data_IF_887400811316
#
_entry.id   IF_887400811316
#
_cell.length_a   1.000
_cell.length_b   1.000
_cell.length_c   1.000
_cell.angle_alpha   90.00
_cell.angle_beta   90.00
_cell.angle_gamma   90.00
#
_symmetry.space_group_name_H-M   'P 1'
#
loop_
_entity.id
_entity.type
_entity.pdbx_description
1 polymer ?
#
# COMPACT_ATOMS: atom_id res chain seq x y z
N UNK A 1 4.47 5.20 8.05
CA UNK A 1 3.23 5.60 7.53
C UNK A 1 2.19 6.46 8.60
N UNK A 2 0.97 6.89 7.76
CA UNK A 2 0.16 7.37 8.94
C UNK A 2 -1.41 6.54 8.60
N UNK A 3 -1.76 6.40 9.59
CA UNK A 3 -2.66 5.37 9.87
C UNK A 3 -4.17 6.42 9.64
N UNK A 4 -4.10 7.66 10.54
CA UNK A 4 -5.45 8.24 10.23
C UNK A 4 -5.22 9.18 8.83
N UNK A 5 -3.79 9.55 8.38
CA UNK A 5 -4.55 10.27 7.27
C UNK A 5 -4.92 9.06 6.10
N UNK A 6 -4.18 7.92 6.42
CA UNK A 6 -5.14 6.70 5.49
C UNK A 6 -6.28 6.55 5.29
N UNK A 7 -7.11 6.55 6.79
CA UNK A 7 -8.11 6.09 6.95
C UNK A 7 -9.07 7.46 6.13
N UNK A 8 -8.32 8.85 6.62
CA UNK A 8 -8.95 9.85 6.09
C UNK A 8 -8.93 10.05 4.67
N UNK A 9 -7.88 9.42 4.01
CA UNK A 9 -8.03 9.36 2.06
C UNK A 9 -8.72 8.30 2.05
N UNK A 10 -9.11 7.12 2.56
CA UNK A 10 -10.24 6.27 2.11
C UNK A 10 -11.55 6.23 2.25
N UNK A 11 -11.77 7.06 3.13
CA UNK A 11 -13.02 8.06 3.20
C UNK A 11 -13.72 9.14 1.91
N UNK A 12 -12.51 9.36 1.62
CA UNK A 12 -12.22 10.54 0.64
C UNK A 12 -13.01 9.71 -0.79
N UNK A 13 -12.12 8.57 -0.56
CA UNK A 13 -12.63 7.74 -1.81
C UNK A 13 -13.76 6.97 -1.73
N UNK A 14 -14.34 6.93 -0.20
CA UNK A 14 -15.62 5.77 -0.75
C UNK A 14 -16.37 7.06 -0.26
N UNK A 15 -16.56 7.86 -0.97
CA UNK A 15 -18.00 9.32 -0.67
C UNK A 15 -18.17 9.48 -1.97
N UNK A 16 -17.25 8.83 -2.99
CA UNK A 16 -17.81 8.79 -4.33
C UNK A 16 -18.99 7.52 -4.54
N UNK A 17 -19.86 7.88 -5.69
CA UNK A 17 -20.72 6.81 -5.72
C UNK A 17 -20.83 5.73 -6.04
N UNK A 18 -21.58 4.92 -5.22
CA UNK A 18 -21.51 2.81 -5.10
C UNK A 18 -20.90 2.44 -6.34
N UNK A 19 -21.58 2.48 -7.30
CA UNK A 19 -20.94 1.99 -8.97
C UNK A 19 -19.70 2.59 -9.08
N UNK A 20 -18.97 3.31 -8.89
CA UNK A 20 -17.49 4.07 -9.28
C UNK A 20 -16.85 2.52 -8.73
N UNK A 21 -16.31 1.93 -10.07
CA UNK A 21 -15.02 1.24 -9.93
C UNK A 21 -13.39 1.36 -9.19
N UNK A 22 -13.18 0.70 -8.81
CA UNK A 22 -12.04 0.92 -7.86
C UNK A 22 -11.32 -0.08 -8.28
N UNK A 23 -10.02 -0.09 -9.01
CA UNK A 23 -8.47 -0.78 -9.24
C UNK A 23 -7.76 -0.78 -8.07
N UNK A 24 -7.15 -2.44 -8.09
CA UNK A 24 -6.24 -2.24 -6.73
C UNK A 24 -4.70 -2.13 -7.55
N UNK A 25 -3.85 -1.83 -7.17
CA UNK A 25 -2.57 -1.34 -7.37
C UNK A 25 -1.76 -3.35 -6.97
N UNK A 26 -2.39 -3.68 -6.13
CA UNK A 26 -1.98 -5.36 -5.80
C UNK A 26 -3.17 -5.86 -5.29
N UNK A 27 -3.10 -7.63 -5.88
CA UNK A 27 -3.49 -8.52 -5.28
C UNK A 27 -2.87 -9.38 -4.68
N UNK A 28 -2.97 -9.69 -3.32
CA UNK A 28 -1.73 -10.37 -2.62
C UNK A 28 -2.39 -11.74 -2.98
N UNK A 29 -1.18 -12.93 -2.92
CA UNK A 29 -1.70 -14.31 -3.43
C UNK A 29 -2.98 -15.08 -2.88
N UNK A 30 -3.81 -15.20 -3.89
CA UNK A 30 -5.20 -15.54 -3.19
C UNK A 30 -4.56 -17.31 -3.17
N UNK A 31 -4.91 -17.85 -1.83
CA UNK A 31 -4.80 -19.31 -1.70
C UNK A 31 -6.37 -20.06 -2.33
N UNK A 32 -7.58 -19.60 -2.44
CA UNK A 32 -8.73 -19.85 -2.10
C UNK A 32 -9.55 -19.30 -3.27
N UNK A 33 -8.96 -18.16 -4.10
CA UNK A 33 -9.82 -17.31 -5.26
C UNK A 33 -9.33 -17.52 -6.09
N UNK A 34 -9.99 -16.63 -6.91
CA UNK A 34 -9.36 -16.12 -8.43
C UNK A 34 -8.74 -14.59 -8.41
N UNK A 35 -7.48 -14.31 -8.92
CA UNK A 35 -7.11 -12.69 -8.81
C UNK A 35 -8.57 -11.69 -8.81
N UNK A 36 -8.28 -10.72 -7.86
CA UNK A 36 -9.68 -9.51 -8.01
C UNK A 36 -8.68 -8.29 -7.24
N UNK A 37 -8.95 -7.62 -8.89
CA UNK A 37 -8.24 -6.14 -9.09
C UNK A 37 -9.11 -5.31 -9.17
N UNK A 38 -10.70 -5.46 -9.34
CA UNK A 38 -11.74 -4.85 -9.42
C UNK A 38 -12.69 -4.92 -8.46
N UNK A 39 -12.76 -3.80 -7.51
CA UNK A 39 -14.40 -3.70 -6.73
C UNK A 39 -15.12 -2.45 -6.98
N UNK A 40 -16.15 -2.56 -6.15
CA UNK A 40 -16.43 -0.91 -6.60
C UNK A 40 -16.74 -0.40 -5.03
N UNK A 41 -17.71 1.23 -4.94
CA UNK A 41 -17.44 1.81 -3.46
C UNK A 41 -18.35 1.31 -2.96
N UNK A 42 -19.44 0.82 -3.35
CA UNK A 42 -20.49 0.19 -2.50
C UNK A 42 -20.00 -0.96 -2.13
N UNK A 43 -19.02 -1.94 -2.78
CA UNK A 43 -18.72 -3.21 -2.08
C UNK A 43 -17.62 -2.93 -1.14
N UNK A 44 -16.66 -2.23 -1.29
CA UNK A 44 -15.79 -1.75 -0.06
C UNK A 44 -16.50 -1.61 0.79
N UNK A 45 -17.46 -0.03 1.06
CA UNK A 45 -18.25 -0.29 2.08
C UNK A 45 -18.87 -0.95 2.79
N UNK A 46 -19.33 -1.75 2.15
CA UNK A 46 -20.35 -3.01 2.90
C UNK A 46 -19.18 -4.66 2.96
N UNK A 47 -18.11 -4.67 2.63
CA UNK A 47 -17.45 -5.72 2.62
C UNK A 47 -16.24 -5.43 3.03
N UNK A 48 -15.52 -4.38 3.32
CA UNK A 48 -13.79 -4.33 3.30
C UNK A 48 -13.40 -4.43 4.95
N UNK A 49 -12.62 -5.36 5.19
CA UNK A 49 -12.82 -6.35 6.71
C UNK A 49 -12.06 -5.63 7.31
N UNK A 50 -11.26 -4.44 6.91
CA UNK A 50 -10.54 -3.31 7.46
C UNK A 50 -11.65 -1.57 7.62
N UNK A 51 -11.99 -1.54 6.65
CA UNK A 51 -12.50 0.16 6.97
C UNK A 51 -13.78 0.59 6.31
N UNK A 52 -14.90 -0.82 6.46
CA UNK A 52 -16.21 -0.79 5.87
C UNK A 52 -17.08 -0.19 6.68
N UNK A 53 -18.21 0.58 5.89
CA UNK A 53 -19.05 1.23 7.08
C UNK A 53 -19.59 0.99 8.31
N UNK A 54 -19.11 1.64 9.50
CA UNK A 54 -19.52 1.48 10.80
C UNK A 54 -17.90 1.37 11.35
N UNK A 55 -17.06 1.12 10.68
CA UNK A 55 -15.38 1.09 11.45
C UNK A 55 -15.44 2.95 11.63
N UNK A 56 -15.12 3.46 13.07
CA UNK A 56 -14.62 4.81 13.28
C UNK A 56 -13.13 4.96 12.74
N UNK A 57 -12.48 5.76 13.16
CA UNK A 57 -11.12 6.61 12.88
C UNK A 57 -10.66 5.90 13.69
N UNK A 58 -11.09 5.46 14.92
CA UNK A 58 -10.20 4.99 16.27
C UNK A 58 -9.56 3.73 16.13
N UNK A 59 -11.02 3.52 15.66
CA UNK A 59 -10.91 2.25 15.52
C UNK A 59 -9.88 1.34 14.29
N UNK A 60 -9.85 1.98 13.63
CA UNK A 60 -8.76 1.56 12.02
C UNK A 60 -7.64 2.12 12.92
N UNK A 61 -7.02 3.35 12.79
CA UNK A 61 -6.64 3.62 13.17
C UNK A 61 -5.48 2.28 14.30
N UNK A 62 -6.15 2.41 15.82
CA UNK A 62 -5.37 0.84 16.42
C UNK A 62 -5.17 0.02 15.81
N UNK A 63 -6.34 -0.71 15.02
CA UNK A 63 -5.86 -2.43 14.39
C UNK A 63 -5.03 -1.73 13.66
N UNK A 64 -4.84 -0.64 12.60
CA UNK A 64 -4.14 -0.58 11.54
C UNK A 64 -2.65 -0.21 12.28
N UNK A 65 -2.39 0.62 13.48
CA UNK A 65 -0.79 0.56 13.95
C UNK A 65 -0.50 -1.08 14.51
N UNK A 66 -1.19 -2.17 15.13
CA UNK A 66 -0.91 -3.07 15.83
C UNK A 66 -0.39 -3.72 14.71
N UNK A 67 -1.10 -3.82 13.42
CA UNK A 67 -1.23 -4.70 12.08
C UNK A 67 0.40 -4.48 11.77
N UNK A 68 0.33 -3.35 11.86
CA UNK A 68 2.13 -2.84 10.97
C UNK A 68 3.30 -3.14 12.11
N UNK A 69 2.84 -3.23 13.59
CA UNK A 69 3.77 -3.28 14.34
C UNK A 69 4.34 -4.95 13.74
N UNK A 70 3.48 -6.17 13.48
CA UNK A 70 3.82 -7.40 13.12
C UNK A 70 4.64 -7.34 11.62
N UNK A 71 4.24 -6.48 10.71
CA UNK A 71 4.66 -6.79 9.23
C UNK A 71 6.02 -6.63 8.96
N UNK A 72 6.79 -7.37 8.41
CA UNK A 72 8.43 -7.60 7.86
C UNK A 72 8.63 -6.43 6.94
N UNK A 73 10.03 -6.52 6.52
CA UNK A 73 9.69 -5.16 6.05
C UNK A 73 9.81 -5.92 4.17
N UNK A 74 9.11 -5.30 3.46
CA UNK A 74 9.35 -5.49 1.91
C UNK A 74 10.31 -5.96 1.10
N UNK A 75 10.56 -7.18 0.62
CA UNK A 75 11.33 -7.61 -0.03
C UNK A 75 12.26 -6.75 -1.12
N UNK A 76 11.71 -6.08 -2.01
CA UNK A 76 12.10 -5.06 -2.42
C UNK A 76 12.18 -3.52 -1.89
N UNK A 77 11.96 -3.21 -0.86
CA UNK A 77 11.93 -1.75 -0.26
C UNK A 77 13.13 -0.89 -0.76
N UNK A 78 13.90 -1.16 -0.69
CA UNK A 78 15.06 -0.91 -0.34
C UNK A 78 15.60 -0.39 -2.41
N UNK A 79 15.70 -1.27 -2.87
CA UNK A 79 16.02 -1.23 -4.59
C UNK A 79 14.77 -0.37 -5.23
N UNK A 80 13.58 -0.14 -4.74
CA UNK A 80 12.78 -0.01 -5.40
C UNK A 80 12.63 1.11 -4.92
N UNK A 81 12.52 1.93 -3.94
CA UNK A 81 12.76 3.50 -3.43
C UNK A 81 13.47 4.24 -3.90
N UNK A 82 14.92 3.20 -4.20
CA UNK A 82 15.88 4.30 -4.65
C UNK A 82 16.01 4.16 -6.58
N UNK A 83 14.91 3.20 -6.95
CA UNK A 83 14.76 3.79 -8.47
C UNK A 83 13.26 4.34 -8.52
N UNK A 84 12.21 4.27 -7.85
CA UNK A 84 11.38 5.20 -7.62
C UNK A 84 10.99 6.33 -7.57
N UNK A 85 12.22 7.25 -6.69
CA UNK A 85 11.99 8.46 -6.45
C UNK A 85 13.00 9.17 -7.54
N UNK A 86 13.58 8.06 -8.35
CA UNK A 86 14.13 8.60 -9.78
C UNK A 86 13.47 8.87 -10.90
N UNK A 87 12.09 8.45 -10.60
CA UNK A 87 10.98 8.51 -11.70
C UNK A 87 11.21 7.36 -12.56
N UNK A 88 11.74 5.82 -11.57
CA UNK A 88 12.29 5.28 -12.91
C UNK A 88 13.71 4.75 -12.97
N UNK A 89 14.16 5.65 -12.96
CA UNK A 89 15.95 5.80 -13.47
C UNK A 89 16.48 5.09 -12.78
N UNK A 90 17.47 4.36 -13.10
CA UNK A 90 18.50 3.36 -12.56
C UNK A 90 19.78 4.78 -11.50
N UNK A 91 20.00 4.65 -10.62
CA UNK A 91 21.08 5.85 -9.99
C UNK A 91 22.15 5.76 -10.80
N UNK A 92 22.55 7.14 -11.11
CA UNK A 92 24.07 7.39 -11.85
C UNK A 92 25.16 6.56 -11.94
N UNK A 93 25.66 6.01 -13.11
CA UNK A 93 26.89 5.07 -12.92
C UNK A 93 28.03 5.96 -12.23
N UNK A 94 28.82 4.48 -11.48
CA UNK A 94 30.13 5.21 -10.91
C UNK A 94 31.31 5.29 -12.40
N UNK A 95 32.31 5.58 -11.37
CA UNK A 95 33.59 6.08 -12.79
C UNK A 95 34.34 4.55 -13.88
N UNK A 96 33.43 3.70 -13.04
CA UNK A 96 33.75 2.30 -14.00
C UNK A 96 32.53 1.86 -14.88
N UNK A 97 31.43 2.93 -15.18
CA UNK A 97 30.64 3.23 -15.69
C UNK A 97 29.52 2.06 -15.66
N UNK A 98 29.25 1.67 -14.46
CA UNK A 98 28.83 0.55 -13.74
C UNK A 98 27.72 1.22 -12.83
N UNK A 99 26.30 0.69 -12.76
CA UNK A 99 25.53 1.54 -11.79
C UNK A 99 25.09 0.19 -10.45
N UNK A 100 25.16 0.84 -9.70
CA UNK A 100 25.06 -0.10 -7.97
C UNK A 100 23.66 0.71 -7.28
N UNK A 101 22.83 -0.35 -6.74
CA UNK A 101 21.86 -0.35 -5.67
C UNK A 101 22.57 -0.16 -4.47
N UNK A 102 22.19 0.64 -3.25
CA UNK A 102 23.02 1.03 -2.22
C UNK A 102 22.37 0.48 -1.21
N UNK A 103 22.81 -0.53 -0.43
CA UNK A 103 22.53 -1.70 0.52
C UNK A 103 22.54 -0.83 2.06
N UNK A 104 21.68 -0.10 2.86
CA UNK A 104 22.31 0.62 4.07
C UNK A 104 22.54 -1.06 4.79
N UNK A 105 23.63 -0.59 5.82
CA UNK A 105 23.58 -1.31 6.71
C UNK A 105 23.28 -1.62 8.12
N UNK A 106 22.30 -2.07 8.64
CA UNK A 106 21.58 -1.73 9.94
C UNK A 106 20.88 -0.06 9.92
N UNK A 107 20.47 0.25 9.21
CA UNK A 107 20.03 1.95 9.35
C UNK A 107 18.51 1.67 9.29
N UNK A 108 17.43 0.28 9.34
CA UNK A 108 16.33 0.93 8.90
C UNK A 108 15.62 -0.15 9.61
#
# INVERSE_FOLDING_TARGET
>A
GNAKTLYQSVQKILSYPNGTRLFMCHDYPPTDRPIAYETTVGEEKRKNIHVHEGVTEPQFVEMRNQRDQTLEMPVLILPSIQVNIRAGHPPPAEANGKTYLKIPFNVL
#
